data_IF_613932929355
#
_entry.id   IF_613932929355
#
_cell.length_a   1.000
_cell.length_b   1.000
_cell.length_c   1.000
_cell.angle_alpha   90.00
_cell.angle_beta   90.00
_cell.angle_gamma   90.00
#
_symmetry.space_group_name_H-M   'P 1'
#
loop_
_entity.id
_entity.type
_entity.pdbx_description
1 polymer ?
#
# COMPACT_ATOMS: atom_id res chain seq x y z
N UNK A 1 -21.51 -0.09 -13.61
CA UNK A 1 -20.88 0.48 -13.39
C UNK A 1 -20.70 1.74 -12.76
N UNK A 2 -21.98 2.12 -12.94
CA UNK A 2 -22.64 3.49 -11.75
C UNK A 2 -22.70 3.84 -10.66
N UNK A 3 -23.03 2.49 -10.29
CA UNK A 3 -23.07 2.47 -9.14
C UNK A 3 -21.70 1.92 -7.95
N UNK A 4 -20.87 1.45 -8.69
CA UNK A 4 -19.48 0.74 -8.29
C UNK A 4 -19.05 2.13 -7.94
N UNK A 5 -18.48 3.07 -8.77
CA UNK A 5 -18.09 4.37 -8.95
C UNK A 5 -18.56 5.41 -7.37
N UNK A 6 -20.35 5.61 -7.75
CA UNK A 6 -21.04 6.29 -6.54
C UNK A 6 -20.40 5.80 -4.90
N UNK A 7 -20.35 4.28 -5.11
CA UNK A 7 -20.24 3.81 -3.86
C UNK A 7 -18.60 4.10 -3.22
N UNK A 8 -17.34 3.52 -4.35
CA UNK A 8 -16.48 3.91 -4.02
C UNK A 8 -15.80 6.11 -3.39
N UNK A 9 -16.51 6.71 -4.46
CA UNK A 9 -16.32 8.12 -4.17
C UNK A 9 -17.11 8.05 -2.48
N UNK A 10 -18.10 7.34 -2.71
CA UNK A 10 -18.64 7.84 -0.81
C UNK A 10 -17.44 6.93 0.01
N UNK A 11 -17.36 6.11 -0.10
CA UNK A 11 -16.08 5.66 0.80
C UNK A 11 -15.13 6.50 0.57
N UNK A 12 -14.26 6.88 -0.21
CA UNK A 12 -12.90 7.67 -0.01
C UNK A 12 -13.47 9.09 0.32
N UNK A 13 -14.91 9.63 0.31
CA UNK A 13 -14.86 10.89 1.30
C UNK A 13 -14.97 11.06 2.80
N UNK A 14 -15.54 9.18 2.99
CA UNK A 14 -15.71 9.09 4.54
C UNK A 14 -14.13 8.99 5.38
N UNK A 15 -13.21 8.60 4.75
CA UNK A 15 -11.69 7.97 4.80
C UNK A 15 -10.91 9.16 4.58
N UNK A 16 -11.23 10.63 4.41
CA UNK A 16 -10.69 11.40 3.81
C UNK A 16 -9.16 12.01 4.49
N UNK A 17 -9.19 11.56 6.09
CA UNK A 17 -7.99 11.88 6.90
C UNK A 17 -7.25 9.89 7.12
N UNK A 18 -6.12 9.97 6.67
CA UNK A 18 -5.44 8.81 7.19
C UNK A 18 -4.94 8.73 8.84
N UNK A 19 -5.79 7.41 9.56
CA UNK A 19 -5.73 7.37 10.44
C UNK A 19 -4.33 7.39 11.38
N UNK A 20 -2.98 7.31 10.02
CA UNK A 20 -1.93 7.60 10.48
C UNK A 20 -1.12 8.60 9.79
N UNK A 21 -0.59 10.10 10.26
CA UNK A 21 0.13 10.92 9.59
C UNK A 21 1.08 10.10 8.85
N UNK A 22 1.67 10.44 7.68
CA UNK A 22 3.05 10.39 6.74
C UNK A 22 3.92 11.03 7.57
N UNK A 23 5.19 10.55 8.24
CA UNK A 23 6.21 11.50 8.71
C UNK A 23 7.25 11.39 7.70
N UNK A 24 8.32 12.21 8.06
CA UNK A 24 9.34 12.94 7.28
C UNK A 24 10.62 12.49 7.98
N UNK A 25 11.82 12.20 7.48
CA UNK A 25 12.62 11.05 7.54
C UNK A 25 13.22 11.36 9.06
N UNK A 26 13.22 12.37 10.16
CA UNK A 26 12.96 12.62 11.11
C UNK A 26 12.27 11.86 12.12
N UNK A 27 10.75 11.47 11.50
CA UNK A 27 10.12 10.78 11.92
C UNK A 27 8.79 11.59 12.66
N UNK A 28 8.67 13.21 12.32
CA UNK A 28 7.51 13.76 12.35
C UNK A 28 6.72 13.89 11.83
N UNK A 29 5.27 13.98 11.69
CA UNK A 29 4.34 14.09 11.35
C UNK A 29 4.61 14.96 9.82
N UNK A 30 3.87 14.94 8.91
CA UNK A 30 3.81 16.08 8.01
C UNK A 30 1.98 16.30 7.53
N UNK A 31 1.93 17.90 7.92
CA UNK A 31 0.52 18.36 7.84
C UNK A 31 0.51 18.94 6.83
N UNK A 32 1.56 18.94 5.85
CA UNK A 32 0.63 19.60 4.03
C UNK A 32 0.99 18.51 3.28
N UNK A 33 -0.17 18.70 2.31
CA UNK A 33 -0.23 17.89 1.07
C UNK A 33 0.66 17.86 0.12
N UNK A 34 1.71 19.33 -0.36
CA UNK A 34 2.66 19.13 -0.99
C UNK A 34 4.17 18.32 -0.17
N UNK A 35 3.97 18.50 1.29
CA UNK A 35 5.77 18.04 1.46
C UNK A 35 4.93 16.48 1.65
N UNK A 36 3.73 15.66 1.55
CA UNK A 36 3.58 14.46 1.72
C UNK A 36 3.78 14.12 0.46
N UNK A 37 3.08 14.57 -0.81
CA UNK A 37 3.79 14.08 -2.29
C UNK A 37 4.82 13.88 -2.64
N UNK A 38 5.63 15.42 -2.32
CA UNK A 38 7.28 15.07 -1.94
C UNK A 38 8.02 14.23 -1.18
N UNK A 39 7.57 13.78 -0.31
CA UNK A 39 7.89 12.23 0.23
C UNK A 39 7.72 11.45 -0.18
N UNK A 40 6.08 11.13 -1.13
CA UNK A 40 6.37 10.00 -1.93
C UNK A 40 6.94 9.76 -3.02
N UNK A 41 7.15 10.73 -3.70
CA UNK A 41 7.97 10.88 -4.93
C UNK A 41 9.59 10.27 -4.67
N UNK A 42 10.11 10.86 -3.41
CA UNK A 42 11.36 10.42 -2.82
C UNK A 42 11.45 8.90 -2.45
N UNK A 43 10.34 8.49 -2.01
CA UNK A 43 10.26 6.58 -1.69
C UNK A 43 10.09 6.44 -2.58
N UNK A 44 9.12 6.47 -3.31
CA UNK A 44 9.32 5.62 -5.07
C UNK A 44 10.42 5.53 -5.78
N UNK A 45 11.11 7.23 -6.03
CA UNK A 45 12.45 7.25 -6.73
C UNK A 45 13.33 6.26 -6.30
N UNK A 46 13.67 6.15 -5.07
CA UNK A 46 14.44 5.53 -4.14
C UNK A 46 14.49 3.89 -4.36
N UNK A 47 12.87 3.33 -4.37
CA UNK A 47 12.46 2.21 -4.34
C UNK A 47 12.73 1.91 -5.82
N UNK A 48 12.29 2.47 -6.66
CA UNK A 48 12.39 2.06 -8.37
C UNK A 48 13.56 2.00 -8.78
N UNK A 49 14.37 2.69 -8.79
CA UNK A 49 15.99 3.38 -9.04
C UNK A 49 16.85 2.43 -7.93
N UNK A 50 16.30 1.37 -6.81
CA UNK A 50 16.81 0.42 -6.55
C UNK A 50 17.98 -0.73 -7.69
N UNK A 51 18.83 -0.92 -7.36
CA UNK A 51 19.62 -2.07 -8.31
C UNK A 51 19.25 -3.33 -7.87
N UNK A 52 18.75 -4.36 -8.48
CA UNK A 52 18.33 -5.70 -8.35
C UNK A 52 18.80 -5.66 -7.09
N UNK A 53 19.29 -6.91 -6.18
CA UNK A 53 19.59 -7.12 -4.99
C UNK A 53 20.72 -8.08 -6.02
N UNK A 54 22.57 -8.63 -5.33
CA UNK A 54 22.86 -9.58 -6.06
C UNK A 54 23.15 -10.84 -5.19
N UNK A 55 21.73 -10.73 -3.98
CA UNK A 55 21.83 -12.39 -3.98
C UNK A 55 20.34 -12.17 -4.16
N UNK A 56 19.95 -13.41 -4.66
CA UNK A 56 18.62 -14.18 -4.25
C UNK A 56 18.18 -13.72 -3.10
N UNK A 57 16.55 -13.63 -3.95
CA UNK A 57 15.91 -13.48 -2.60
C UNK A 57 15.73 -14.56 -1.71
N UNK A 58 15.86 -14.98 -0.24
CA UNK A 58 15.59 -16.44 0.76
C UNK A 58 14.39 -16.54 0.60
N UNK A 59 13.54 -17.01 -0.29
CA UNK A 59 12.16 -17.62 -0.68
C UNK A 59 12.19 -19.21 -0.21
N UNK A 60 11.60 -19.58 0.90
CA UNK A 60 11.59 -20.82 1.23
C UNK A 60 10.62 -21.46 0.82
N UNK A 61 10.23 -22.91 0.64
CA UNK A 61 9.46 -23.24 0.10
C UNK A 61 7.93 -22.98 0.45
N UNK A 62 7.41 -22.92 -0.54
CA UNK A 62 6.14 -22.60 -0.37
C UNK A 62 5.17 -23.84 0.07
N UNK A 63 4.47 -23.29 1.26
CA UNK A 63 3.65 -24.29 1.69
C UNK A 63 2.76 -24.75 1.12
N UNK A 64 2.85 -25.87 0.65
CA UNK A 64 1.99 -26.80 -0.69
C UNK A 64 0.93 -27.09 -0.20
N UNK A 65 0.25 -26.82 1.01
CA UNK A 65 -1.26 -27.42 1.25
C UNK A 65 -1.78 -26.56 2.25
N UNK A 66 -2.46 -25.52 1.58
CA UNK A 66 -3.56 -24.56 2.10
C UNK A 66 -4.81 -26.12 1.63
N UNK A 67 -5.33 -25.98 2.67
CA UNK A 67 -6.37 -26.90 2.23
C UNK A 67 -7.80 -25.63 2.11
N UNK A 68 -7.91 -25.17 0.62
CA UNK A 68 -8.76 -24.57 0.27
C UNK A 68 -10.11 -25.15 0.33
N UNK A 69 -10.80 -24.69 0.94
CA UNK A 69 -12.61 -25.50 0.50
C UNK A 69 -13.01 -25.41 -0.09
N UNK A 70 -13.30 -26.07 -0.96
CA UNK A 70 -14.16 -25.80 -2.37
C UNK A 70 -15.46 -25.82 -2.42
N UNK A 71 -15.83 -26.56 -1.15
CA UNK A 71 -17.40 -26.23 -0.91
C UNK A 71 -18.59 -25.35 -1.22
N UNK A 72 -19.38 -25.28 -1.63
CA UNK A 72 -20.06 -24.44 -2.01
C UNK A 72 -20.48 -23.77 -0.56
N UNK A 73 -20.61 -22.38 -0.32
CA UNK A 73 -21.44 -22.02 1.13
C UNK A 73 -22.68 -22.92 1.20
N UNK A 74 -23.07 -23.43 2.21
CA UNK A 74 -24.61 -23.88 2.76
C UNK A 74 -25.25 -22.44 3.30
#
# INVERSE_FOLDING_TARGET
>A
MKQLHDTSKKLAGKYSKPERPVKDKEGKPITEIQQQRNRWVENFEKLLNRPAPMNPPDIGPAHTDLPIDVNPPT
#
